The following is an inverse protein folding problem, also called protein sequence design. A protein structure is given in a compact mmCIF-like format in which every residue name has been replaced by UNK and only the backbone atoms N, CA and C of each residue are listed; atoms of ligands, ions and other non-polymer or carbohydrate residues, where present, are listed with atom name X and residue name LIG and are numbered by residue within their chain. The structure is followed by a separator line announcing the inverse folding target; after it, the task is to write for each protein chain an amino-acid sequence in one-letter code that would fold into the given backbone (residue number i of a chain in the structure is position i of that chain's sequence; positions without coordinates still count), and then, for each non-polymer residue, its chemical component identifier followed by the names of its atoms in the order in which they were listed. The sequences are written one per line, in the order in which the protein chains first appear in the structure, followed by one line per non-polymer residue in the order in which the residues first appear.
data_IF_174937859269
#
_entry.id   IF_174937859269
#
_cell.length_a   1.000
_cell.length_b   1.000
_cell.length_c   1.000
_cell.angle_alpha   90.00
_cell.angle_beta   90.00
_cell.angle_gamma   90.00
#
_symmetry.space_group_name_H-M   'P 1'
#
loop_
_entity.id
_entity.type
_entity.pdbx_description
1 polymer ?
#
# COMPACT_ATOMS: atom_id res chain seq x y z
N UNK A 1 67.53 62.52 52.29
CA UNK A 1 65.97 62.23 52.28
C UNK A 1 65.27 62.03 51.02
N UNK A 2 65.70 60.65 51.08
CA UNK A 2 64.91 59.90 49.48
C UNK A 2 63.82 59.70 50.05
N UNK A 3 62.49 60.45 48.82
CA UNK A 3 61.34 59.77 49.04
C UNK A 3 60.89 58.98 48.09
N UNK A 4 60.56 57.47 48.34
CA UNK A 4 60.37 56.57 47.41
C UNK A 4 58.78 56.66 47.10
N UNK A 5 58.43 56.80 45.91
CA UNK A 5 57.22 56.38 45.05
C UNK A 5 56.66 55.27 44.52
N UNK A 6 55.82 54.66 45.43
CA UNK A 6 55.17 53.58 44.79
C UNK A 6 54.31 53.99 43.48
N UNK A 7 54.63 53.66 42.31
CA UNK A 7 53.40 53.14 41.53
C UNK A 7 52.65 52.02 41.31
N UNK A 8 51.61 51.99 41.81
CA UNK A 8 50.77 50.96 41.59
C UNK A 8 50.04 50.43 40.25
N UNK A 9 50.79 49.34 39.84
CA UNK A 9 50.17 48.90 38.35
C UNK A 9 48.89 47.74 38.57
N UNK A 10 47.86 48.69 38.47
CA UNK A 10 46.48 48.00 38.24
C UNK A 10 46.41 47.41 37.16
N UNK A 11 46.47 45.87 37.46
CA UNK A 11 46.25 44.50 36.06
C UNK A 11 44.85 44.32 36.09
N UNK A 12 44.17 44.87 35.21
CA UNK A 12 42.94 44.66 34.58
C UNK A 12 43.02 43.13 33.83
N UNK A 13 42.67 42.03 34.25
CA UNK A 13 42.10 40.80 33.85
C UNK A 13 40.83 41.03 32.83
N UNK A 14 41.21 41.30 31.86
CA UNK A 14 39.96 40.72 31.11
C UNK A 14 39.57 39.20 30.94
N UNK A 15 38.78 39.25 31.57
CA UNK A 15 38.43 37.55 31.46
C UNK A 15 37.40 37.38 30.61
N UNK A 16 38.23 36.97 29.40
CA UNK A 16 37.26 36.13 28.04
C UNK A 16 36.66 34.52 28.20
N UNK A 17 35.37 35.01 29.00
CA UNK A 17 34.67 33.39 28.65
C UNK A 17 34.58 33.15 26.65
N UNK A 18 34.58 31.94 26.95
CA UNK A 18 34.45 31.18 25.48
C UNK A 18 33.03 31.15 25.30
N UNK A 19 32.71 32.04 24.11
CA UNK A 19 31.36 31.86 23.89
C UNK A 19 30.92 30.42 23.53
N UNK A 20 29.83 29.72 24.35
CA UNK A 20 29.53 28.78 23.71
C UNK A 20 28.50 28.79 22.44
N UNK A 21 29.44 28.25 21.43
CA UNK A 21 28.80 28.10 20.15
C UNK A 21 28.16 26.87 19.99
N UNK A 22 26.68 27.06 19.91
CA UNK A 22 25.58 26.04 20.07
C UNK A 22 25.68 25.48 18.59
N UNK A 23 26.28 24.54 18.50
CA UNK A 23 26.29 23.54 17.17
C UNK A 23 24.78 22.91 17.06
N UNK A 24 24.26 23.68 16.47
CA UNK A 24 22.68 23.18 16.30
C UNK A 24 23.11 21.91 15.60
N UNK A 25 22.94 20.49 15.84
CA UNK A 25 23.43 19.41 15.11
C UNK A 25 22.10 19.64 13.98
N UNK A 26 22.39 19.40 13.03
CA UNK A 26 21.20 19.11 12.01
C UNK A 26 20.56 17.97 12.43
N UNK A 27 19.24 17.91 12.67
CA UNK A 27 18.11 16.99 12.85
C UNK A 27 18.25 15.94 11.25
N UNK A 28 19.13 15.57 10.94
CA UNK A 28 18.24 14.63 9.90
C UNK A 28 17.80 13.49 10.62
N UNK A 29 16.16 13.65 10.25
CA UNK A 29 15.52 12.65 10.33
C UNK A 29 15.89 11.52 9.53
N UNK A 30 16.66 10.71 9.74
CA UNK A 30 16.87 9.59 9.76
C UNK A 30 15.34 8.79 9.59
N UNK A 31 14.64 9.03 8.32
CA UNK A 31 13.85 8.24 7.70
C UNK A 31 14.24 6.82 7.83
N UNK A 32 13.75 6.08 8.65
CA UNK A 32 13.82 4.47 8.81
C UNK A 32 13.31 4.04 7.72
N UNK A 33 14.05 2.84 7.59
CA UNK A 33 13.46 2.19 6.45
C UNK A 33 11.96 1.39 6.24
N UNK A 34 11.56 1.52 7.64
CA UNK A 34 10.45 1.55 7.74
C UNK A 34 9.47 2.28 7.60
N UNK A 35 9.53 3.69 7.32
CA UNK A 35 8.86 4.46 7.29
C UNK A 35 8.16 4.71 5.44
N UNK A 36 8.89 4.03 4.72
CA UNK A 36 9.42 4.00 3.66
C UNK A 36 7.86 2.92 3.07
N UNK A 37 7.77 2.03 4.07
CA UNK A 37 6.71 0.97 4.25
C UNK A 37 5.41 1.02 4.06
N UNK A 38 4.50 0.96 2.98
CA UNK A 38 3.17 1.55 2.86
C UNK A 38 2.08 0.67 3.81
N UNK A 39 1.47 0.94 4.56
CA UNK A 39 0.67 0.48 5.16
C UNK A 39 -0.07 -0.58 4.56
N UNK A 40 -0.59 -0.84 3.80
CA UNK A 40 -1.33 -1.64 2.77
C UNK A 40 -0.23 -2.99 2.00
N UNK A 41 1.10 -2.36 2.36
CA UNK A 41 1.88 -3.03 1.15
C UNK A 41 2.49 -4.24 3.05
N UNK A 42 2.45 -3.53 3.67
CA UNK A 42 2.32 -4.22 4.80
C UNK A 42 1.76 -5.38 5.33
N UNK A 43 0.44 -4.83 5.19
CA UNK A 43 -0.62 -5.85 4.89
C UNK A 43 -1.04 -7.10 4.57
N UNK A 44 -0.76 -6.45 3.49
CA UNK A 44 -0.32 -7.71 2.30
C UNK A 44 0.53 -8.64 2.48
N UNK A 45 1.84 -8.02 2.85
CA UNK A 45 2.71 -9.17 2.94
C UNK A 45 2.41 -10.17 4.30
N UNK A 46 1.91 -9.53 4.73
CA UNK A 46 1.09 -10.40 6.44
C UNK A 46 0.32 -11.50 6.05
N UNK A 47 -0.45 -11.39 5.05
CA UNK A 47 -1.53 -12.45 4.57
C UNK A 47 -0.73 -13.68 3.66
N UNK A 48 0.63 -13.51 3.66
CA UNK A 48 1.56 -14.57 2.83
C UNK A 48 2.16 -15.75 3.94
N UNK A 49 1.52 -15.28 5.35
CA UNK A 49 2.09 -15.81 6.40
C UNK A 49 1.02 -17.37 6.42
N UNK A 50 -0.39 -16.42 6.19
CA UNK A 50 -1.30 -17.74 5.96
C UNK A 50 -1.77 -18.44 4.98
N UNK A 51 -2.32 -20.24 5.28
CA UNK A 51 -2.28 -20.94 4.08
C UNK A 51 -3.76 -20.75 3.73
N UNK A 52 -4.15 -20.30 2.71
CA UNK A 52 -5.28 -20.45 1.74
C UNK A 52 -5.45 -21.29 0.44
N UNK A 53 -6.67 -21.69 0.46
CA UNK A 53 -6.65 -23.05 -0.87
C UNK A 53 -7.66 -21.61 -1.81
N UNK A 54 -7.07 -22.09 -2.97
CA UNK A 54 -7.69 -21.15 -4.47
C UNK A 54 -9.35 -21.75 -4.21
N UNK A 55 -10.19 -20.59 -4.04
CA UNK A 55 -11.73 -21.48 -4.10
C UNK A 55 -12.20 -20.12 -4.47
N UNK A 56 -13.19 -20.28 -6.04
CA UNK A 56 -13.75 -19.18 -6.70
C UNK A 56 -15.40 -19.32 -6.49
N UNK A 57 -15.55 -20.03 -5.39
CA UNK A 57 -16.85 -20.80 -5.18
C UNK A 57 -17.77 -19.27 -4.83
N UNK A 58 -18.77 -18.79 -4.87
CA UNK A 58 -20.05 -18.04 -4.42
C UNK A 58 -20.16 -18.84 -2.76
N UNK A 59 -20.04 -17.55 -1.96
CA UNK A 59 -20.43 -17.53 -0.34
C UNK A 59 -20.95 -16.63 -0.11
N UNK A 60 -22.30 -17.40 0.85
CA UNK A 60 -23.40 -16.33 1.36
C UNK A 60 -22.42 -15.39 2.64
N UNK A 61 -22.09 -14.54 2.46
CA UNK A 61 -21.06 -13.77 3.72
C UNK A 61 -21.99 -12.40 4.57
N UNK A 62 -21.75 -12.10 5.51
CA UNK A 62 -22.46 -11.16 6.28
C UNK A 62 -21.91 -9.95 5.33
N UNK A 63 -22.90 -8.80 6.20
CA UNK A 63 -22.75 -7.72 5.33
C UNK A 63 -22.98 -6.42 6.49
N UNK A 64 -22.22 -5.38 6.59
CA UNK A 64 -20.69 -5.77 6.25
C UNK A 64 -20.10 -5.82 6.75
N UNK A 65 -18.50 -5.85 5.94
CA UNK A 65 -16.99 -7.08 6.81
C UNK A 65 -17.16 -8.66 6.55
N UNK A 66 -17.76 -8.73 5.77
CA UNK A 66 -18.12 -10.43 5.06
C UNK A 66 -17.23 -10.69 4.73
N UNK A 67 -16.57 -11.67 5.16
CA UNK A 67 -15.41 -12.34 4.23
C UNK A 67 -15.70 -14.08 3.95
N UNK A 68 -15.22 -14.74 3.17
CA UNK A 68 -15.17 -15.93 2.21
C UNK A 68 -14.15 -16.36 3.85
N UNK A 69 -14.64 -18.27 3.91
CA UNK A 69 -13.67 -19.17 4.99
C UNK A 69 -12.29 -19.02 4.85
N UNK A 70 -11.83 -18.60 6.13
CA UNK A 70 -10.04 -17.72 6.39
C UNK A 70 -8.82 -18.54 5.50
N UNK A 71 -9.73 -19.93 5.37
CA UNK A 71 -8.64 -20.60 4.39
C UNK A 71 -8.50 -21.02 3.10
N UNK A 72 -9.77 -19.67 2.65
CA UNK A 72 -10.24 -20.13 0.90
C UNK A 72 -10.08 -18.49 0.56
N UNK A 73 -10.10 -18.40 -0.94
CA UNK A 73 -9.76 -16.76 -1.82
C UNK A 73 -9.30 -16.90 -2.93
N UNK A 74 -9.24 -16.15 -3.67
CA UNK A 74 -9.39 -15.32 -4.68
C UNK A 74 -8.24 -14.83 -4.68
N UNK A 75 -7.76 -13.91 -5.91
CA UNK A 75 -6.66 -12.86 -5.96
C UNK A 75 -7.51 -11.65 -5.16
N UNK A 76 -9.00 -11.34 -5.60
CA UNK A 76 -9.50 -10.00 -4.75
C UNK A 76 -9.70 -10.68 -3.28
N UNK A 77 -9.79 -11.69 -2.48
CA UNK A 77 -9.91 -11.98 -1.37
C UNK A 77 -8.66 -11.53 -1.04
N UNK A 78 -7.48 -11.41 -1.98
CA UNK A 78 -5.97 -10.74 -1.25
C UNK A 78 -6.53 -9.23 -0.53
N UNK A 79 -6.54 -9.11 -2.11
CA UNK A 79 -6.74 -7.36 -2.04
C UNK A 79 -7.79 -6.47 -0.74
N UNK A 80 -8.74 -7.01 -0.76
CA UNK A 80 -9.85 -7.57 0.50
C UNK A 80 -9.50 -7.42 1.64
N UNK A 81 -8.58 -8.51 2.02
CA UNK A 81 -8.15 -8.91 3.25
C UNK A 81 -6.94 -7.72 3.85
N UNK A 82 -5.98 -7.38 2.78
CA UNK A 82 -4.96 -6.27 3.32
C UNK A 82 -5.76 -5.04 3.19
N UNK A 83 -6.98 -4.57 2.81
CA UNK A 83 -7.64 -3.51 3.09
C UNK A 83 -8.59 -2.92 3.97
N UNK A 84 -8.55 -4.31 4.52
CA UNK A 84 -9.38 -4.86 6.14
C UNK A 84 -8.51 -4.73 7.04
N UNK A 85 -7.66 -5.28 6.79
CA UNK A 85 -6.23 -5.34 8.15
C UNK A 85 -5.74 -3.56 8.30
N UNK A 86 -5.93 -2.63 7.22
CA UNK A 86 -6.01 -1.53 7.45
C UNK A 86 -6.97 -0.09 7.79
N UNK A 87 -8.39 -1.16 7.94
CA UNK A 87 -9.26 -0.83 8.67
C UNK A 87 -10.38 -0.06 7.21
N UNK A 88 -9.93 -0.45 6.28
CA UNK A 88 -10.94 -0.33 5.01
C UNK A 88 -12.12 -1.87 4.29
N UNK A 89 -13.02 -1.66 4.90
CA UNK A 89 -14.34 -2.43 4.21
C UNK A 89 -14.23 -2.48 2.78
N UNK A 90 -13.28 -2.87 1.34
CA UNK A 90 -14.29 -3.09 0.13
C UNK A 90 -15.67 -3.68 -0.12
N UNK A 91 -15.78 -4.35 0.57
CA UNK A 91 -17.37 -4.73 0.46
C UNK A 91 -18.17 -3.98 0.62
N UNK A 92 -17.90 -2.82 1.52
CA UNK A 92 -19.03 -1.78 2.24
C UNK A 92 -19.06 -0.85 0.72
N UNK A 93 -17.55 -0.25 0.31
CA UNK A 93 -17.29 0.59 -0.03
C UNK A 93 -18.07 0.58 -1.88
N UNK A 94 -17.50 -0.79 -2.04
CA UNK A 94 -18.01 -1.45 -3.95
C UNK A 94 -19.33 -1.15 -3.69
N UNK A 95 -20.22 -2.40 -2.64
CA UNK A 95 -21.39 -2.14 -2.65
C UNK A 95 -22.45 -1.03 -2.77
N UNK A 96 -22.09 0.04 -1.91
CA UNK A 96 -22.29 1.15 -2.06
C UNK A 96 -22.27 2.01 -3.32
N UNK A 97 -20.58 2.13 -3.30
CA UNK A 97 -20.71 2.89 -4.92
C UNK A 97 -21.91 2.10 -6.18
N UNK A 98 -22.00 0.80 -5.61
CA UNK A 98 -21.93 0.26 -6.96
C UNK A 98 -24.18 0.51 -6.91
N UNK A 99 -24.49 0.64 -5.69
CA UNK A 99 -25.67 0.89 -5.82
C UNK A 99 -26.11 2.24 -6.08
N UNK A 100 -25.16 3.39 -5.87
CA UNK A 100 -25.25 4.52 -6.61
C UNK A 100 -25.28 4.30 -8.04
N UNK A 101 -24.82 3.81 -8.59
CA UNK A 101 -23.91 4.22 -9.65
C UNK A 101 -23.77 2.13 -10.40
N UNK A 102 -24.76 2.13 -10.79
CA UNK A 102 -24.67 0.02 -11.02
C UNK A 102 -24.66 0.36 -12.69
N UNK A 103 -25.09 1.32 -13.34
CA UNK A 103 -24.67 1.62 -14.93
C UNK A 103 -23.58 1.57 -15.27
N UNK A 104 -22.34 1.83 -14.19
CA UNK A 104 -21.23 2.27 -14.64
C UNK A 104 -20.54 0.91 -14.43
N UNK A 105 -20.72 -0.14 -13.86
CA UNK A 105 -19.65 -1.18 -13.47
C UNK A 105 -20.38 -1.94 -14.87
N UNK A 106 -19.48 -3.06 -14.98
CA UNK A 106 -19.44 -4.04 -16.24
C UNK A 106 -20.98 -5.11 -15.76
N UNK A 107 -21.36 -5.15 -17.07
CA UNK A 107 -22.76 -6.11 -17.19
C UNK A 107 -22.21 -7.24 -17.75
N UNK A 108 -21.32 -8.24 -17.25
CA UNK A 108 -20.67 -9.44 -17.78
C UNK A 108 -21.70 -10.66 -16.70
N UNK A 109 -22.37 -10.27 -16.11
CA UNK A 109 -22.52 -11.32 -14.82
C UNK A 109 -24.69 -11.28 -15.49
N UNK A 110 -24.62 -10.59 -16.11
CA UNK A 110 -26.69 -10.36 -15.77
C UNK A 110 -27.18 -9.95 -14.71
N UNK A 111 -26.41 -9.49 -14.11
CA UNK A 111 -27.30 -9.14 -12.62
C UNK A 111 -27.63 -7.81 -12.82
N UNK A 112 -28.94 -7.80 -12.29
CA UNK A 112 -30.11 -6.31 -12.14
C UNK A 112 -30.05 -5.39 -10.95
N UNK A 113 -28.92 -5.80 -10.22
CA UNK A 113 -29.14 -4.81 -8.93
C UNK A 113 -27.31 -5.69 -8.13
N UNK A 114 -26.76 -4.48 -7.39
CA UNK A 114 -25.90 -5.09 -6.72
C UNK A 114 -25.80 -6.37 -5.69
N UNK A 115 -24.89 -7.18 -5.87
CA UNK A 115 -24.82 -8.48 -4.69
C UNK A 115 -24.03 -8.34 -4.17
N UNK A 116 -24.58 -7.96 -2.40
CA UNK A 116 -23.06 -7.99 -1.45
C UNK A 116 -21.99 -9.24 -1.83
N UNK A 117 -22.31 -10.46 -1.33
CA UNK A 117 -21.65 -11.80 -1.53
C UNK A 117 -20.44 -11.49 -2.58
N UNK A 118 -20.56 -11.32 -3.88
CA UNK A 118 -19.90 -11.25 -4.97
C UNK A 118 -19.06 -10.09 -5.39
N UNK A 119 -19.87 -8.76 -5.21
CA UNK A 119 -19.41 -7.68 -6.15
C UNK A 119 -18.02 -7.25 -5.82
N UNK A 120 -17.64 -7.46 -5.01
CA UNK A 120 -16.02 -6.48 -4.60
C UNK A 120 -15.44 -8.07 -4.71
N UNK A 121 -15.48 -8.90 -5.07
CA UNK A 121 -14.65 -10.05 -5.41
C UNK A 121 -14.73 -10.22 -6.69
N UNK A 122 -14.64 -9.34 -7.42
CA UNK A 122 -15.05 -9.40 -9.25
C UNK A 122 -13.84 -8.63 -9.40
N UNK A 123 -12.67 -8.55 -9.99
CA UNK A 123 -11.77 -8.31 -10.51
C UNK A 123 -12.40 -6.48 -11.29
N UNK A 124 -13.65 -6.69 -12.32
CA UNK A 124 -13.43 -5.98 -13.25
C UNK A 124 -14.34 -4.86 -12.46
N UNK A 125 -14.99 -5.28 -11.85
CA UNK A 125 -16.08 -3.94 -10.55
C UNK A 125 -14.61 -3.59 -9.39
N UNK A 126 -13.63 -4.05 -9.19
CA UNK A 126 -12.29 -3.53 -8.44
C UNK A 126 -12.13 -2.09 -9.14
N UNK A 127 -11.34 -2.77 -10.24
CA UNK A 127 -11.14 -2.43 -11.65
C UNK A 127 -11.84 -0.95 -11.43
N UNK A 128 -13.32 -0.74 -11.43
CA UNK A 128 -14.17 0.10 -11.75
C UNK A 128 -14.11 1.17 -10.68
N UNK A 129 -14.54 0.53 -9.57
CA UNK A 129 -14.39 0.52 -8.18
C UNK A 129 -13.44 1.86 -7.80
N UNK A 130 -12.10 1.72 -8.37
CA UNK A 130 -10.63 2.10 -8.35
C UNK A 130 -10.27 3.33 -8.94
N UNK A 131 -11.28 2.67 -10.19
CA UNK A 131 -11.02 4.07 -11.17
C UNK A 131 -12.17 5.41 -10.97
N UNK A 132 -12.93 4.96 -10.11
CA UNK A 132 -14.22 6.30 -9.75
C UNK A 132 -13.56 6.70 -8.47
N UNK A 133 -13.10 6.01 -7.37
CA UNK A 133 -12.59 6.21 -5.90
C UNK A 133 -11.82 6.84 -5.68
N UNK A 134 -10.34 5.81 -6.78
CA UNK A 134 -8.92 6.27 -6.04
C UNK A 134 -8.20 7.01 -7.10
N UNK A 135 -7.17 6.87 -7.28
CA UNK A 135 -6.10 7.49 -8.04
C UNK A 135 -5.46 6.19 -9.25
N UNK A 136 -5.95 6.92 -10.56
CA UNK A 136 -5.65 5.87 -11.79
C UNK A 136 -4.29 6.54 -12.00
N UNK A 137 -2.94 5.60 -12.06
CA UNK A 137 -1.95 5.88 -12.27
C UNK A 137 -1.21 5.45 -13.74
N UNK A 138 -0.07 5.91 -14.48
CA UNK A 138 -0.19 5.60 -15.85
C UNK A 138 0.57 3.80 -15.73
N UNK A 139 -0.14 3.08 -16.66
CA UNK A 139 0.71 1.81 -17.05
C UNK A 139 2.32 1.99 -18.04
N UNK A 140 3.44 1.67 -17.19
CA UNK A 140 4.19 1.60 -18.09
C UNK A 140 5.24 0.66 -17.96
N UNK A 141 6.26 0.42 -18.49
CA UNK A 141 7.16 -0.57 -18.19
C UNK A 141 8.28 0.13 -17.69
N UNK A 142 8.47 1.06 -16.89
CA UNK A 142 9.52 1.43 -15.85
C UNK A 142 8.89 0.73 -14.18
N UNK A 143 9.48 -0.09 -13.74
CA UNK A 143 9.00 -0.94 -12.32
C UNK A 143 9.00 0.44 -11.08
N UNK A 144 9.99 1.48 -11.39
CA UNK A 144 10.02 2.30 -10.31
C UNK A 144 8.65 3.12 -10.11
N UNK A 145 7.56 3.57 -11.13
CA UNK A 145 6.41 4.01 -11.02
C UNK A 145 5.44 3.23 -10.01
N UNK A 146 5.68 1.60 -10.04
CA UNK A 146 4.55 0.94 -9.26
C UNK A 146 5.27 1.33 -7.37
N UNK A 147 4.87 1.72 -6.90
CA UNK A 147 5.18 1.75 -5.50
C UNK A 147 4.30 1.26 -4.58
N UNK A 148 4.83 0.80 -2.94
CA UNK A 148 4.49 -0.38 -2.39
C UNK A 148 2.94 0.21 -1.81
N UNK A 149 1.84 -0.46 -1.75
CA UNK A 149 0.76 -0.26 -1.18
C UNK A 149 -0.21 -0.03 -2.96
N UNK A 150 0.62 -0.17 -3.84
CA UNK A 150 -0.70 0.03 -5.23
C UNK A 150 -1.22 -1.40 -5.23
N UNK A 151 -2.53 -0.67 -6.12
CA UNK A 151 -2.76 -2.22 -6.87
C UNK A 151 -2.92 -2.49 -8.47
N UNK A 152 -2.73 -3.24 -8.91
CA UNK A 152 -2.11 -3.50 -10.09
C UNK A 152 -3.42 -4.71 -10.40
N UNK A 153 -3.74 -4.73 -11.89
CA UNK A 153 -4.45 -5.64 -12.88
C UNK A 153 -4.56 -6.12 -13.93
N UNK A 154 -4.10 -6.95 -14.18
CA UNK A 154 -3.75 -8.10 -15.24
C UNK A 154 -4.96 -9.06 -16.50
N UNK A 155 -4.93 -8.56 -17.52
CA UNK A 155 -5.29 -9.55 -18.19
C UNK A 155 -4.24 -11.21 -17.87
N UNK A 156 -4.55 -12.12 -17.67
CA UNK A 156 -4.04 -13.16 -17.99
C UNK A 156 -4.22 -14.25 -19.65
N UNK A 157 -2.97 -14.78 -19.73
CA UNK A 157 -3.06 -15.84 -21.49
C UNK A 157 -4.56 -16.25 -21.46
N UNK A 158 -4.87 -16.97 -20.42
CA UNK A 158 -6.25 -17.58 -20.55
C UNK A 158 -7.91 -16.42 -20.64
N UNK A 159 -7.63 -14.98 -20.82
CA UNK A 159 -8.58 -14.52 -21.17
C UNK A 159 -9.23 -14.35 -19.45
N UNK A 160 -8.79 -14.55 -18.53
CA UNK A 160 -9.15 -14.00 -17.13
C UNK A 160 -8.64 -12.62 -16.56
N UNK A 161 -9.63 -11.90 -15.74
CA UNK A 161 -8.36 -10.96 -15.08
C UNK A 161 -7.97 -11.20 -13.96
N UNK A 162 -6.99 -10.86 -13.61
CA UNK A 162 -5.87 -10.95 -12.23
C UNK A 162 -5.84 -9.57 -11.70
N UNK A 163 -6.16 -9.39 -10.27
CA UNK A 163 -5.09 -8.38 -9.33
C UNK A 163 -4.53 -8.71 -8.39
N UNK A 164 -3.51 -7.72 -7.73
CA UNK A 164 -2.63 -7.70 -6.77
C UNK A 164 -2.16 -6.70 -6.19
N UNK A 165 -1.17 -7.00 -4.88
CA UNK A 165 -1.03 -5.41 -4.37
C UNK A 165 0.56 -5.71 -4.90
N UNK A 166 0.97 -4.19 -5.22
CA UNK A 166 2.62 -4.25 -5.21
C UNK A 166 3.02 -3.94 -3.21
N UNK A 167 4.45 -4.53 -3.02
CA UNK A 167 5.23 -4.72 -1.84
C UNK A 167 6.18 -4.23 -1.74
N UNK A 168 6.86 -3.58 -1.03
CA UNK A 168 7.96 -2.92 -0.53
C UNK A 168 9.05 -3.56 -0.78
N UNK A 169 9.30 -5.17 -0.77
CA UNK A 169 10.13 -5.99 -1.13
C UNK A 169 10.49 -5.85 -3.03
N UNK A 170 11.74 -6.34 -3.18
CA UNK A 170 11.96 -6.19 -4.31
C UNK A 170 12.34 -7.87 -4.62
N UNK A 171 12.90 -8.27 -6.34
CA UNK A 171 12.81 -8.97 -6.59
C UNK A 171 14.23 -9.38 -6.64
N UNK A 172 14.91 -10.81 -6.95
CA UNK A 172 16.43 -11.13 -6.56
C UNK A 172 17.41 -10.15 -7.17
N UNK A 173 17.08 -9.52 -8.29
CA UNK A 173 18.12 -8.75 -8.73
C UNK A 173 17.70 -6.85 -8.35
N UNK A 174 17.17 -6.81 -7.74
CA UNK A 174 16.74 -5.55 -6.53
C UNK A 174 15.91 -4.42 -7.31
N UNK A 175 15.73 -4.84 -9.06
CA UNK A 175 15.07 -4.39 -9.93
C UNK A 175 13.65 -3.93 -9.68
N UNK A 176 12.81 -5.25 -9.63
CA UNK A 176 11.11 -4.76 -9.20
C UNK A 176 10.14 -4.84 -7.35
N UNK A 177 9.77 -4.19 -8.09
CA UNK A 177 9.10 -4.58 -6.73
C UNK A 177 7.77 -5.81 -6.81
N UNK A 178 7.70 -6.50 -5.96
CA UNK A 178 7.33 -7.78 -5.72
C UNK A 178 5.81 -7.68 -5.36
N UNK A 179 4.70 -8.46 -5.78
CA UNK A 179 3.30 -9.11 -5.78
C UNK A 179 3.03 -9.97 -4.77
N UNK A 180 2.05 -9.45 -3.97
CA UNK A 180 1.59 -10.34 -3.28
C UNK A 180 0.13 -10.16 -3.95
N UNK A 181 -0.33 -11.37 -4.63
CA UNK A 181 -1.65 -12.12 -4.73
C UNK A 181 -1.77 -13.54 -4.47
N UNK A 182 -2.84 -14.11 -5.04
CA UNK A 182 -3.45 -15.39 -5.43
C UNK A 182 -3.82 -15.95 -6.16
N UNK A 183 -3.31 -16.42 -7.29
CA UNK A 183 -3.23 -17.02 -8.96
C UNK A 183 -3.43 -18.94 -8.84
N UNK A 184 -3.74 -19.48 -7.77
CA UNK A 184 -3.82 -20.47 -7.62
C UNK A 184 -2.88 -21.58 -6.35
N UNK A 185 -1.56 -20.68 -6.27
CA UNK A 185 -0.87 -21.38 -4.99
C UNK A 185 -1.01 -20.34 -3.27
N UNK A 186 -2.03 -19.97 -3.38
CA UNK A 186 -2.26 -19.26 -2.40
C UNK A 186 -1.83 -17.90 -1.80
N UNK A 187 -1.94 -17.06 -1.08
CA UNK A 187 -1.79 -15.94 -1.02
C UNK A 187 0.05 -16.18 -1.20
N UNK A 188 0.56 -15.63 -2.16
CA UNK A 188 2.01 -15.62 -2.78
C UNK A 188 2.78 -14.44 -2.55
N UNK A 189 3.92 -14.20 -2.26
CA UNK A 189 4.72 -13.23 -2.69
C UNK A 189 5.52 -13.07 -4.20
N UNK A 190 5.51 -12.85 -5.09
CA UNK A 190 6.10 -13.28 -6.45
C UNK A 190 6.84 -11.68 -7.29
N UNK A 191 7.71 -12.11 -8.08
CA UNK A 191 8.34 -11.50 -9.16
C UNK A 191 7.48 -11.64 -10.29
N UNK A 192 6.11 -11.05 -10.22
CA UNK A 192 5.19 -10.94 -11.83
C UNK A 192 4.94 -9.78 -12.57
N UNK A 193 4.89 -8.78 -11.83
CA UNK A 193 5.03 -7.41 -12.10
C UNK A 193 4.57 -7.03 -13.50
N UNK A 194 5.12 -7.60 -14.17
CA UNK A 194 5.52 -7.76 -16.00
C UNK A 194 5.24 -8.81 -16.55
N UNK A 195 4.72 -9.45 -15.53
CA UNK A 195 4.56 -11.30 -15.95
C UNK A 195 3.26 -11.28 -16.92
N UNK A 196 2.71 -10.62 -16.85
CA UNK A 196 1.03 -10.63 -17.77
C UNK A 196 0.61 -8.92 -18.19
N UNK A 197 -0.41 -9.19 -19.13
CA UNK A 197 -0.62 -7.34 -19.47
C UNK A 197 -1.41 -6.72 -18.28
N UNK A 198 -0.91 -6.07 -18.06
CA UNK A 198 -0.99 -4.73 -16.94
C UNK A 198 -2.38 -4.19 -17.36
N UNK A 199 -4.17 -3.85 -17.24
CA UNK A 199 -5.05 -3.09 -17.55
C UNK A 199 -5.21 -2.40 -16.55
N UNK A 200 -4.72 -2.50 -15.45
CA UNK A 200 -5.02 -1.50 -14.73
C UNK A 200 -4.06 -1.31 -12.95
N UNK A 201 -3.96 0.39 -13.04
CA UNK A 201 -2.70 0.94 -11.70
C UNK A 201 -3.51 1.80 -10.86
N UNK A 202 -3.39 1.31 -9.77
CA UNK A 202 -4.54 2.42 -8.98
C UNK A 202 -3.69 2.64 -7.60
N UNK A 203 -4.06 3.33 -6.66
CA UNK A 203 -3.49 3.86 -5.31
C UNK A 203 -5.48 4.47 -4.86
N UNK A 204 -5.09 3.87 -3.78
CA UNK A 204 -6.66 3.89 -2.76
C UNK A 204 -5.88 4.16 -1.35
N UNK A 205 -7.16 5.29 -0.77
CA UNK A 205 -7.38 5.33 0.85
C UNK A 205 -8.35 6.00 0.89
N UNK A 206 -9.26 5.57 1.60
CA UNK A 206 -10.42 5.77 2.68
C UNK A 206 -9.89 7.68 2.90
N UNK A 207 -11.42 8.56 2.42
CA UNK A 207 -11.30 9.87 3.21
C UNK A 207 -11.53 9.59 4.87
#
# INVERSE_FOLDING_TARGET
MTRFFYIFCFFICVSCQPGKTSEALPSETVATQADEENALSRAALELTKDKVRYDPSYFSIPYPNGDVPPDRGVCTDVVIRAFRKIGIDLQKEVHEDMKQHFDKYPKKWGLKRPDPNIDHRRVPNLMTFFSRKGTVKPITDNPDDYAPGDVVSWDLPNGMTHIGIVVGKKSRNGKRPLIVHNIGAGQVLEDCLFAFTITGHYSYSAE
#
